data_IF_280229624232
#
_entry.id   IF_280229624232
#
_cell.length_a   1.000
_cell.length_b   1.000
_cell.length_c   1.000
_cell.angle_alpha   90.00
_cell.angle_beta   90.00
_cell.angle_gamma   90.00
#
_symmetry.space_group_name_H-M   'P 1'
#
loop_
_entity.id
_entity.type
_entity.pdbx_description
1 polymer ?
#
# COMPACT_ATOMS: atom_id res chain seq x y z
N UNK A 1 56.74 50.64 -23.59
CA UNK A 1 55.10 50.81 -23.13
C UNK A 1 54.47 49.81 -22.76
N UNK A 2 54.69 48.89 -21.99
CA UNK A 2 53.13 48.59 -20.74
C UNK A 2 52.05 48.28 -21.67
N UNK A 3 50.91 47.54 -21.37
CA UNK A 3 50.79 46.50 -20.27
C UNK A 3 49.49 46.16 -20.92
N UNK A 4 49.62 44.21 -20.87
CA UNK A 4 48.70 43.26 -20.45
C UNK A 4 47.61 43.12 -20.59
N UNK A 5 47.16 41.99 -21.21
CA UNK A 5 46.09 41.15 -21.99
C UNK A 5 45.04 41.03 -20.43
N UNK A 6 43.65 41.71 -20.40
CA UNK A 6 42.74 40.76 -19.12
C UNK A 6 41.94 40.13 -19.68
N UNK A 7 42.03 38.73 -19.16
CA UNK A 7 40.96 37.94 -19.37
C UNK A 7 40.06 38.08 -18.35
N UNK A 8 38.83 38.03 -18.84
CA UNK A 8 37.38 37.70 -17.94
C UNK A 8 37.21 36.38 -17.99
N UNK A 9 37.09 35.89 -16.45
CA UNK A 9 36.35 34.64 -15.96
C UNK A 9 35.50 34.90 -15.74
N UNK A 10 34.33 34.12 -16.79
CA UNK A 10 32.77 34.15 -16.25
C UNK A 10 32.53 32.80 -14.88
N UNK A 11 32.27 33.47 -13.80
CA UNK A 11 31.65 32.61 -12.51
C UNK A 11 30.57 32.38 -12.90
N UNK A 12 30.69 31.15 -13.19
CA UNK A 12 29.22 29.82 -13.04
C UNK A 12 29.51 29.44 -11.83
N UNK A 13 28.00 30.03 -11.27
CA UNK A 13 27.55 29.41 -9.79
C UNK A 13 26.53 28.23 -10.08
N UNK A 14 26.71 27.21 -9.70
CA UNK A 14 25.78 26.08 -10.06
C UNK A 14 25.16 25.94 -8.22
N UNK A 15 23.65 26.16 -8.61
CA UNK A 15 23.21 26.36 -7.08
C UNK A 15 22.67 24.87 -7.21
N UNK A 16 23.16 24.13 -6.22
CA UNK A 16 22.32 22.75 -5.67
C UNK A 16 21.67 22.34 -4.92
N UNK A 17 20.18 22.40 -5.84
CA UNK A 17 18.92 22.20 -4.69
C UNK A 17 18.84 20.96 -4.03
N UNK A 18 19.32 21.22 -2.77
CA UNK A 18 18.95 20.00 -2.00
C UNK A 18 17.12 19.57 -1.90
N UNK A 19 16.92 18.69 -2.72
CA UNK A 19 15.39 18.62 -2.09
C UNK A 19 15.47 17.65 -1.16
N UNK A 20 14.84 17.83 -0.08
CA UNK A 20 14.82 17.10 1.27
C UNK A 20 13.60 16.36 0.99
N UNK A 21 13.46 14.82 0.93
CA UNK A 21 12.44 14.07 0.41
C UNK A 21 12.34 13.75 2.37
N UNK A 22 11.50 15.08 2.51
CA UNK A 22 10.58 14.25 3.67
C UNK A 22 9.17 13.15 4.17
N UNK A 23 9.79 12.82 4.86
CA UNK A 23 8.58 11.34 5.05
C UNK A 23 7.34 12.10 4.65
N UNK A 24 6.14 11.41 3.75
CA UNK A 24 4.70 11.57 3.63
C UNK A 24 4.25 11.63 5.01
N UNK A 25 3.91 12.36 5.24
CA UNK A 25 2.88 12.42 6.97
C UNK A 25 1.43 11.90 5.99
N UNK A 26 1.28 10.73 6.37
CA UNK A 26 -0.08 9.97 6.16
C UNK A 26 -1.08 10.07 7.71
N UNK A 27 -1.72 11.22 6.59
CA UNK A 27 -3.39 11.58 7.63
C UNK A 27 -3.94 10.03 7.94
N UNK A 28 -4.37 10.04 9.49
CA UNK A 28 -4.51 9.25 10.29
C UNK A 28 -6.03 8.49 9.71
N UNK A 29 -5.57 7.35 8.77
CA UNK A 29 -7.24 7.31 8.05
C UNK A 29 -8.25 6.40 8.98
N UNK A 30 -8.99 7.75 9.18
CA UNK A 30 -9.72 6.38 10.34
C UNK A 30 -10.70 5.41 9.87
N UNK A 31 -10.48 5.16 8.31
CA UNK A 31 -10.97 3.83 7.83
C UNK A 31 -9.99 2.70 7.82
N UNK A 32 -8.33 2.66 8.23
CA UNK A 32 -7.60 1.62 8.70
C UNK A 32 -7.08 2.51 10.27
N UNK A 33 -7.00 1.37 11.18
CA UNK A 33 -6.16 1.95 12.34
C UNK A 33 -4.27 2.15 11.71
N UNK A 34 -3.43 3.00 12.30
CA UNK A 34 -2.26 2.84 11.96
C UNK A 34 -1.61 1.57 12.31
N UNK A 35 -0.58 1.10 11.50
CA UNK A 35 0.02 -0.27 11.39
C UNK A 35 -0.53 -1.54 11.23
N UNK A 36 -1.90 -1.18 10.44
CA UNK A 36 -2.78 -2.60 10.04
C UNK A 36 -2.95 -2.31 8.58
N UNK A 37 -3.04 -3.11 8.27
CA UNK A 37 -4.01 -3.68 7.23
C UNK A 37 -5.69 -4.31 7.22
N UNK A 38 -6.04 -3.22 6.26
CA UNK A 38 -7.73 -3.39 6.10
C UNK A 38 -8.18 -3.84 4.84
N UNK A 39 -8.93 -4.99 4.44
CA UNK A 39 -10.06 -5.19 3.69
C UNK A 39 -11.32 -4.46 4.01
N UNK A 40 -12.11 -4.30 2.96
CA UNK A 40 -13.05 -4.07 2.75
C UNK A 40 -13.96 -4.56 2.08
N UNK A 41 -15.50 -5.10 2.48
CA UNK A 41 -16.24 -5.84 1.21
C UNK A 41 -16.35 -4.90 0.09
N UNK A 42 -16.61 -3.80 0.71
CA UNK A 42 -17.19 -3.10 -1.13
C UNK A 42 -15.65 -2.34 -1.64
N UNK A 43 -15.67 -1.81 -2.95
CA UNK A 43 -15.04 -0.68 -3.28
C UNK A 43 -15.08 0.79 -2.57
N UNK A 44 -14.39 1.68 -2.56
CA UNK A 44 -14.11 2.96 -2.34
C UNK A 44 -14.16 2.97 -0.49
N UNK A 45 -13.52 1.59 0.04
CA UNK A 45 -13.79 1.45 1.41
C UNK A 45 -15.27 1.36 2.10
N UNK A 46 -16.06 0.68 1.12
CA UNK A 46 -17.05 0.43 1.86
C UNK A 46 -17.52 -0.89 2.41
N UNK A 47 -18.96 -1.22 2.91
CA UNK A 47 -19.26 -2.21 3.36
C UNK A 47 -18.50 -2.46 4.83
N UNK A 48 -18.02 -3.85 4.92
CA UNK A 48 -17.80 -4.04 6.40
C UNK A 48 -16.10 -4.62 6.31
N UNK A 49 -15.61 -4.27 6.82
CA UNK A 49 -13.92 -3.77 7.48
C UNK A 49 -13.57 -5.47 8.28
N UNK A 50 -12.27 -5.88 7.63
CA UNK A 50 -11.87 -6.72 8.52
C UNK A 50 -9.93 -5.77 8.52
N UNK A 51 -9.59 -6.30 9.87
CA UNK A 51 -8.64 -5.47 10.25
C UNK A 51 -7.08 -6.67 10.37
N UNK A 52 -6.31 -6.70 9.78
CA UNK A 52 -4.97 -7.90 10.07
C UNK A 52 -3.76 -7.26 10.83
N UNK A 53 -3.20 -7.41 11.39
CA UNK A 53 -1.69 -7.45 11.80
C UNK A 53 -0.54 -8.39 11.85
N UNK A 54 -0.87 -9.38 10.87
CA UNK A 54 0.01 -10.53 10.60
C UNK A 54 -0.10 -11.01 9.34
N UNK A 55 0.28 -12.18 8.95
CA UNK A 55 0.18 -13.03 8.07
C UNK A 55 -0.80 -13.98 8.49
N UNK A 56 -2.40 -13.98 7.58
CA UNK A 56 -3.41 -14.90 7.84
C UNK A 56 -3.41 -15.62 6.06
N UNK A 57 -2.66 -16.95 6.17
CA UNK A 57 -2.86 -18.02 4.87
C UNK A 57 -4.09 -18.69 4.82
N UNK A 58 -5.19 -18.15 5.54
CA UNK A 58 -6.97 -18.82 5.41
C UNK A 58 -7.84 -17.83 5.44
N UNK A 59 -8.47 -16.78 4.72
CA UNK A 59 -9.40 -16.17 4.83
C UNK A 59 -10.49 -16.84 5.24
N UNK A 60 -10.88 -18.16 4.99
CA UNK A 60 -12.20 -18.77 5.25
C UNK A 60 -12.76 -18.78 6.27
N UNK A 61 -11.94 -18.87 7.31
CA UNK A 61 -12.33 -18.50 8.83
C UNK A 61 -12.30 -17.12 9.33
N UNK A 62 -12.09 -16.04 8.90
CA UNK A 62 -12.41 -14.97 9.17
C UNK A 62 -13.61 -14.47 8.62
N UNK A 63 -14.57 -13.72 10.04
CA UNK A 63 -15.96 -13.15 9.15
C UNK A 63 -16.05 -11.90 9.18
N UNK A 64 -16.52 -11.66 8.49
CA UNK A 64 -16.70 -10.25 8.54
C UNK A 64 -17.34 -9.70 9.93
N UNK A 65 -16.73 -8.54 10.58
CA UNK A 65 -18.03 -8.13 12.04
C UNK A 65 -19.34 -8.47 11.44
N UNK A 66 -20.08 -8.88 12.40
CA UNK A 66 -21.56 -8.79 12.59
C UNK A 66 -22.15 -9.30 11.52
N UNK A 67 -21.20 -10.89 10.86
CA UNK A 67 -21.85 -11.03 9.57
C UNK A 67 -21.39 -12.92 9.47
N UNK A 68 -22.16 -13.73 8.97
CA UNK A 68 -21.53 -15.06 9.17
C UNK A 68 -20.60 -15.23 7.62
N UNK A 69 -20.75 -14.08 6.69
CA UNK A 69 -20.02 -14.19 5.68
C UNK A 69 -18.63 -13.81 5.94
N UNK A 70 -17.80 -14.65 5.12
CA UNK A 70 -16.22 -14.89 5.39
C UNK A 70 -15.82 -13.95 4.41
N UNK A 71 -14.36 -13.60 4.69
CA UNK A 71 -13.58 -12.24 4.31
C UNK A 71 -13.04 -12.87 2.76
N UNK A 72 -12.87 -14.30 2.71
CA UNK A 72 -12.56 -15.18 1.43
C UNK A 72 -13.33 -14.69 0.61
N UNK A 73 -12.12 -14.12 -0.54
CA UNK A 73 -12.92 -13.99 -2.06
C UNK A 73 -14.16 -12.92 -1.99
N UNK A 74 -13.87 -12.09 -1.21
CA UNK A 74 -15.25 -11.09 -0.80
C UNK A 74 -14.61 -9.79 -0.70
N UNK A 75 -13.40 -9.54 -0.95
CA UNK A 75 -12.69 -8.31 -0.67
C UNK A 75 -12.73 -7.83 -1.79
N UNK A 76 -13.14 -5.76 -1.58
CA UNK A 76 -12.85 -5.63 -3.17
C UNK A 76 -12.04 -4.00 -3.14
N UNK A 77 -11.40 -3.60 -1.91
CA UNK A 77 -10.68 -2.26 -1.89
C UNK A 77 -9.91 -2.87 -0.41
N UNK A 78 -9.03 -2.09 -0.46
CA UNK A 78 -7.96 -2.47 0.78
C UNK A 78 -7.29 -0.58 1.19
N UNK A 79 -6.77 -1.00 2.29
CA UNK A 79 -5.62 -0.23 2.70
C UNK A 79 -4.62 -0.72 3.67
N UNK A 80 -3.55 -0.19 3.21
CA UNK A 80 -2.25 -0.60 3.68
C UNK A 80 -1.59 0.41 4.79
N UNK A 81 -1.83 0.57 5.78
CA UNK A 81 -1.02 1.55 7.19
C UNK A 81 -0.23 0.56 7.54
N UNK A 82 0.62 -0.76 7.41
CA UNK A 82 1.69 -1.17 7.43
C UNK A 82 2.93 -0.68 6.40
N UNK A 83 4.16 -0.26 7.66
CA UNK A 83 5.10 0.29 6.81
C UNK A 83 5.99 -0.61 6.15
N UNK A 84 5.39 -1.91 5.45
CA UNK A 84 5.92 -2.67 4.70
C UNK A 84 4.95 -3.57 3.76
N UNK A 85 5.32 -3.93 2.38
CA UNK A 85 4.30 -4.67 1.94
C UNK A 85 3.60 -5.88 2.31
N UNK A 86 2.05 -6.03 1.76
CA UNK A 86 1.52 -6.78 1.85
C UNK A 86 0.54 -7.53 0.76
N UNK A 87 0.91 -9.06 0.52
CA UNK A 87 0.67 -10.09 -0.49
C UNK A 87 -0.73 -10.56 -0.36
N UNK A 88 -1.45 -10.23 -0.96
CA UNK A 88 -2.83 -11.06 -0.71
C UNK A 88 -2.60 -12.44 -2.13
N UNK A 89 -3.47 -13.08 -1.84
CA UNK A 89 -3.27 -14.91 -2.44
C UNK A 89 -4.67 -14.60 -2.83
N UNK A 90 -5.36 -15.70 -4.04
CA UNK A 90 -6.27 -15.99 -4.49
C UNK A 90 -6.43 -17.75 -4.20
N UNK A 91 -5.27 -18.04 -4.10
CA UNK A 91 -5.90 -19.81 -3.29
C UNK A 91 -5.50 -19.80 -1.48
N UNK A 92 -6.52 -20.46 -1.12
CA UNK A 92 -6.42 -20.54 0.13
C UNK A 92 -5.58 -21.37 0.42
N UNK A 93 -4.84 -21.64 1.49
CA UNK A 93 -4.32 -22.90 2.57
C UNK A 93 -3.13 -22.79 2.05
N UNK A 94 -2.60 -22.35 1.05
CA UNK A 94 -1.60 -22.65 0.13
C UNK A 94 -0.64 -21.58 -0.13
N UNK A 95 -1.43 -20.17 -0.04
CA UNK A 95 -1.36 -18.91 -0.70
C UNK A 95 -0.15 -19.17 -1.96
N UNK A 96 -1.09 -19.70 -2.49
CA UNK A 96 -0.61 -19.40 -4.18
C UNK A 96 -1.32 -19.18 -5.44
N UNK A 97 -1.24 -18.74 -6.22
CA UNK A 97 -2.09 -18.52 -7.45
C UNK A 97 -1.44 -17.33 -8.14
N UNK A 98 -2.53 -16.19 -8.57
CA UNK A 98 -2.38 -14.83 -8.57
C UNK A 98 -2.04 -14.16 -7.61
N UNK A 99 -1.37 -13.14 -7.31
CA UNK A 99 -1.30 -12.22 -6.27
C UNK A 99 -1.73 -10.85 -7.07
N UNK A 100 -2.08 -9.64 -5.84
CA UNK A 100 -2.08 -8.28 -5.61
C UNK A 100 -0.94 -8.26 -4.09
N UNK A 101 -0.15 -7.21 -4.45
CA UNK A 101 0.96 -6.34 -3.85
C UNK A 101 0.65 -5.40 -3.36
N UNK A 102 0.33 -5.35 -2.35
CA UNK A 102 -0.29 -3.39 -1.40
C UNK A 102 1.25 -3.11 -0.80
N UNK A 103 1.66 -2.25 -1.84
CA UNK A 103 3.10 -1.21 -1.61
C UNK A 103 2.61 -0.83 0.10
N UNK A 104 3.55 -0.68 0.84
CA UNK A 104 4.23 -0.25 2.47
C UNK A 104 2.90 1.01 2.00
N UNK A 105 2.35 1.54 2.99
CA UNK A 105 1.60 2.57 3.40
C UNK A 105 0.79 3.42 1.97
N UNK A 106 -0.21 2.60 1.36
CA UNK A 106 -1.07 2.58 0.18
C UNK A 106 -2.57 2.20 0.34
N UNK A 107 -3.16 2.67 -0.60
CA UNK A 107 -4.80 2.50 -0.72
C UNK A 107 -5.03 2.28 -2.18
N UNK A 108 -6.04 1.44 -2.14
CA UNK A 108 -7.12 0.77 -3.25
C UNK A 108 -8.73 0.51 -2.75
N UNK A 109 -8.86 2.17 -4.10
CA UNK A 109 -10.21 1.74 -3.89
C UNK A 109 -10.87 0.79 -4.61
N UNK A 110 -10.42 -0.26 -5.68
CA UNK A 110 -11.12 -1.29 -6.11
C UNK A 110 -9.95 -1.69 -6.53
N UNK A 111 -10.25 -3.29 -6.49
CA UNK A 111 -9.83 -4.38 -6.99
C UNK A 111 -9.45 -4.53 -8.22
N UNK A 112 -11.14 -4.66 -8.90
CA UNK A 112 -11.57 -4.68 -10.31
C UNK A 112 -10.37 -3.70 -10.88
N UNK A 113 -9.97 -2.58 -10.96
CA UNK A 113 -8.94 -2.61 -12.06
C UNK A 113 -6.87 -2.83 -11.85
N UNK A 114 -6.96 -4.09 -11.26
CA UNK A 114 -5.89 -4.80 -10.71
C UNK A 114 -6.75 -6.50 -10.71
N UNK A 115 -8.06 -6.70 -11.67
CA UNK A 115 -8.48 -8.01 -12.05
C UNK A 115 -8.27 -9.05 -10.44
N UNK A 116 -8.20 -8.47 -9.35
CA UNK A 116 -8.27 -8.85 -8.03
C UNK A 116 -9.57 -9.06 -7.60
N UNK A 117 -10.75 -8.00 -7.94
CA UNK A 117 -11.97 -8.14 -6.86
C UNK A 117 -12.68 -9.59 -6.60
N UNK A 118 -12.83 -9.49 -5.73
CA UNK A 118 -13.19 -10.74 -4.94
C UNK A 118 -12.60 -11.64 -4.63
N UNK A 119 -10.89 -11.65 -4.94
CA UNK A 119 -10.28 -12.70 -4.59
C UNK A 119 -9.20 -13.30 -3.82
N UNK A 120 -8.91 -12.19 -2.70
CA UNK A 120 -8.20 -12.52 -1.69
C UNK A 120 -8.53 -14.10 -0.80
N UNK A 121 -7.84 -14.79 -0.96
CA UNK A 121 -8.36 -15.92 0.17
C UNK A 121 -6.95 -16.27 0.99
N UNK A 122 -5.77 -15.48 1.12
CA UNK A 122 -4.43 -15.53 1.75
C UNK A 122 -4.16 -13.66 1.55
N UNK A 123 -3.29 -13.85 2.64
CA UNK A 123 -2.53 -12.68 3.43
C UNK A 123 -1.26 -12.65 4.05
N UNK A 124 -0.06 -12.08 2.93
CA UNK A 124 1.29 -12.50 3.40
C UNK A 124 1.86 -10.87 4.15
N UNK A 125 2.09 -10.92 5.02
CA UNK A 125 3.06 -9.47 5.86
C UNK A 125 4.23 -9.85 5.08
N UNK A 126 5.16 -9.10 4.12
CA UNK A 126 6.45 -9.18 3.98
C UNK A 126 6.95 -8.09 5.10
N UNK A 127 8.14 -9.33 6.09
CA UNK A 127 8.66 -8.15 6.98
C UNK A 127 10.42 -8.21 6.34
#
# INVERSE_FOLDING_TARGET
MRRTIALTIALMSTVTALTVVSPAAHADNTKCPRNRFCLFEHVNFGGKRAVFGWTDRNLVNNEWPRSTRTVNNRASSMINNMGVPVILKDIDHSCRGRDYTARRESEDRSFSNNSFNDKASCLIVVR
#
